data_IF_112172351695
#
_entry.id   IF_112172351695
#
_cell.length_a   1.000
_cell.length_b   1.000
_cell.length_c   1.000
_cell.angle_alpha   90.00
_cell.angle_beta   90.00
_cell.angle_gamma   90.00
#
_symmetry.space_group_name_H-M   'P 1'
#
loop_
_entity.id
_entity.type
_entity.pdbx_description
1 polymer ?
#
# COMPACT_ATOMS: atom_id res chain seq x y z
N UNK A 1 1.37 -24.02 7.77
CA UNK A 1 1.04 -22.97 8.47
C UNK A 1 -0.21 -22.14 7.93
N UNK A 2 -0.31 -22.58 6.23
CA UNK A 2 -1.22 -21.73 5.34
C UNK A 2 -2.66 -22.22 5.49
N UNK A 3 -2.87 -23.68 6.25
CA UNK A 3 -4.07 -24.39 6.02
C UNK A 3 -5.01 -24.39 7.34
N UNK A 4 -4.48 -23.19 8.21
CA UNK A 4 -5.54 -22.76 9.25
C UNK A 4 -6.74 -21.61 8.98
N UNK A 5 -5.87 -20.24 8.07
CA UNK A 5 -6.68 -19.63 7.93
C UNK A 5 -7.86 -19.65 6.98
N UNK A 6 -8.22 -20.32 6.06
CA UNK A 6 -9.14 -20.88 5.14
C UNK A 6 -10.41 -21.97 5.80
N UNK A 7 -9.76 -22.07 6.93
CA UNK A 7 -11.06 -23.01 7.68
C UNK A 7 -11.54 -22.20 8.65
N UNK A 8 -11.42 -21.10 9.22
CA UNK A 8 -11.95 -19.92 10.01
C UNK A 8 -12.55 -19.04 8.52
N UNK A 9 -12.16 -19.15 7.69
CA UNK A 9 -12.80 -17.73 6.85
C UNK A 9 -14.14 -18.88 6.37
N UNK A 10 -14.45 -20.03 6.29
CA UNK A 10 -15.82 -20.85 5.87
C UNK A 10 -16.83 -21.12 6.96
N UNK A 11 -16.19 -21.11 8.88
CA UNK A 11 -17.39 -21.36 9.70
C UNK A 11 -17.56 -20.08 9.89
N UNK A 12 -17.27 -18.80 9.01
CA UNK A 12 -17.41 -17.55 9.74
C UNK A 12 -18.63 -17.05 8.88
N UNK A 13 -18.74 -17.77 7.46
CA UNK A 13 -19.46 -17.60 6.61
C UNK A 13 -21.09 -18.70 7.11
N UNK A 14 -20.91 -19.27 7.75
CA UNK A 14 -21.97 -20.39 8.12
C UNK A 14 -22.50 -19.91 9.41
N UNK A 15 -21.56 -18.87 10.59
CA UNK A 15 -21.80 -18.44 11.87
C UNK A 15 -22.79 -17.21 11.40
N UNK A 16 -22.24 -16.46 10.55
CA UNK A 16 -22.86 -15.00 10.06
C UNK A 16 -24.84 -15.46 9.38
N UNK A 17 -24.55 -16.59 9.10
CA UNK A 17 -25.86 -17.03 8.21
C UNK A 17 -26.97 -17.74 9.42
N UNK A 18 -26.29 -18.29 10.02
CA UNK A 18 -26.76 -18.08 11.75
C UNK A 18 -27.79 -17.16 12.70
N UNK A 19 -27.04 -15.99 12.43
CA UNK A 19 -27.22 -14.55 13.36
C UNK A 19 -28.52 -14.21 12.62
N UNK A 20 -28.42 -13.94 10.89
CA UNK A 20 -29.73 -13.47 10.50
C UNK A 20 -31.04 -14.41 10.31
N UNK A 21 -31.08 -16.06 11.27
CA UNK A 21 -31.86 -16.56 11.30
C UNK A 21 -32.69 -17.17 12.72
N UNK A 22 -32.34 -16.35 13.86
CA UNK A 22 -32.80 -16.74 14.86
C UNK A 22 -33.24 -14.97 15.26
N UNK A 23 -33.60 -14.49 14.29
CA UNK A 23 -34.40 -13.09 14.86
C UNK A 23 -36.05 -13.15 14.80
N UNK A 24 -36.74 -14.19 14.51
CA UNK A 24 -37.90 -14.05 14.42
C UNK A 24 -38.49 -15.72 14.40
N UNK A 25 -38.98 -16.36 15.29
CA UNK A 25 -39.93 -17.31 15.19
C UNK A 25 -40.27 -17.85 17.32
N UNK A 26 -40.58 -16.56 17.54
CA UNK A 26 -41.42 -16.75 19.13
C UNK A 26 -42.63 -15.60 18.95
N UNK A 27 -43.40 -15.73 18.15
CA UNK A 27 -44.53 -14.71 18.20
C UNK A 27 -45.74 -15.83 18.60
N UNK A 28 -45.76 -15.53 19.95
CA UNK A 28 -47.06 -16.07 20.34
C UNK A 28 -47.69 -15.29 21.98
N UNK A 29 -48.37 -14.61 22.15
CA UNK A 29 -49.42 -13.99 23.30
C UNK A 29 -48.36 -13.53 24.45
N UNK A 30 -48.46 -12.52 24.53
CA UNK A 30 -48.88 -11.89 25.62
C UNK A 30 -48.25 -9.94 25.78
N UNK A 31 -49.58 -9.07 25.72
CA UNK A 31 -49.66 -7.88 26.82
C UNK A 31 -48.87 -6.83 26.10
N UNK A 32 -49.65 -5.56 25.95
CA UNK A 32 -48.93 -4.12 25.01
C UNK A 32 -47.85 -3.14 26.28
N UNK A 33 -47.81 -3.97 27.59
CA UNK A 33 -47.19 -3.08 28.47
C UNK A 33 -45.72 -3.58 29.06
N UNK A 34 -44.87 -4.32 27.63
CA UNK A 34 -43.72 -4.77 28.18
C UNK A 34 -42.57 -4.38 27.77
N UNK A 35 -42.90 -3.35 26.65
CA UNK A 35 -41.88 -2.26 25.85
C UNK A 35 -40.78 -1.75 26.71
N UNK A 36 -40.95 -1.68 27.68
CA UNK A 36 -39.74 -0.55 27.90
C UNK A 36 -38.59 -1.10 28.90
N UNK A 37 -38.58 -2.11 28.84
CA UNK A 37 -37.33 -2.85 29.69
C UNK A 37 -36.12 -4.20 28.54
N UNK A 38 -35.94 -3.59 27.13
CA UNK A 38 -35.23 -4.25 26.75
C UNK A 38 -33.80 -3.94 27.82
N UNK A 39 -33.77 -5.46 28.27
CA UNK A 39 -32.51 -5.37 29.51
C UNK A 39 -31.39 -4.81 29.43
N UNK A 40 -31.02 -3.52 29.56
CA UNK A 40 -29.57 -2.32 29.53
C UNK A 40 -28.68 -3.79 29.31
N UNK A 41 -28.03 -4.09 28.52
CA UNK A 41 -26.51 -5.06 28.46
C UNK A 41 -25.95 -4.58 29.61
N UNK A 42 -25.76 -5.10 30.65
CA UNK A 42 -25.14 -4.65 31.80
C UNK A 42 -23.13 -5.77 31.61
N UNK A 43 -22.40 -4.20 31.85
CA UNK A 43 -20.50 -5.39 31.49
C UNK A 43 -21.04 -5.94 32.14
N UNK A 44 -20.24 -6.86 31.72
CA UNK A 44 -19.04 -8.19 32.01
C UNK A 44 -18.20 -7.49 33.58
N UNK A 45 -17.99 -8.20 34.21
CA UNK A 45 -17.41 -7.77 35.32
C UNK A 45 -15.85 -8.35 34.88
N UNK A 46 -15.22 -7.53 35.72
CA UNK A 46 -13.30 -8.71 35.39
C UNK A 46 -12.87 -9.70 35.53
N UNK A 47 -13.49 -10.21 36.69
CA UNK A 47 -13.68 -11.83 36.67
C UNK A 47 -14.01 -12.56 36.00
N UNK A 48 -15.29 -12.05 35.60
CA UNK A 48 -16.16 -12.69 34.11
C UNK A 48 -15.32 -12.66 32.51
N UNK A 49 -14.41 -11.42 32.64
CA UNK A 49 -13.75 -11.68 31.56
C UNK A 49 -12.76 -12.36 31.40
N UNK A 50 -12.08 -12.66 32.85
CA UNK A 50 -10.45 -13.17 33.00
C UNK A 50 -11.07 -14.69 32.76
N UNK A 51 -12.12 -15.06 33.40
CA UNK A 51 -12.44 -16.92 33.03
C UNK A 51 -12.83 -17.00 31.90
N UNK A 52 -13.24 -15.92 30.73
CA UNK A 52 -13.71 -16.23 29.47
C UNK A 52 -12.39 -16.16 28.91
N UNK A 53 -11.55 -15.39 29.27
CA UNK A 53 -10.04 -14.97 28.77
C UNK A 53 -9.30 -16.12 28.56
N UNK A 54 -8.94 -16.81 29.79
CA UNK A 54 -8.86 -18.07 30.34
C UNK A 54 -9.28 -19.84 29.61
N UNK A 55 -10.48 -19.68 28.98
CA UNK A 55 -10.90 -20.30 28.30
C UNK A 55 -11.14 -20.18 27.02
N UNK A 56 -11.06 -18.92 26.55
CA UNK A 56 -10.46 -18.86 24.83
C UNK A 56 -9.32 -19.07 24.57
N UNK A 57 -8.02 -19.08 25.76
CA UNK A 57 -6.87 -19.74 24.98
C UNK A 57 -6.83 -20.74 24.79
N UNK A 58 -7.62 -22.07 25.46
CA UNK A 58 -7.79 -22.99 24.85
C UNK A 58 -8.68 -23.31 24.09
N UNK A 59 -9.60 -23.34 23.98
CA UNK A 59 -10.90 -23.61 23.40
C UNK A 59 -11.48 -21.61 22.20
N UNK A 60 -10.98 -21.60 21.46
CA UNK A 60 -11.53 -20.44 20.78
C UNK A 60 -12.92 -20.23 20.20
N UNK A 61 -13.26 -21.50 20.18
CA UNK A 61 -14.58 -21.93 19.20
C UNK A 61 -15.52 -22.58 20.08
N UNK A 62 -16.20 -22.85 21.56
CA UNK A 62 -16.89 -23.60 22.44
C UNK A 62 -18.06 -24.30 21.59
N UNK A 63 -18.15 -25.18 21.99
CA UNK A 63 -19.80 -25.66 21.71
C UNK A 63 -20.90 -25.42 22.39
N UNK A 64 -21.97 -26.04 22.02
CA UNK A 64 -22.83 -25.71 22.71
C UNK A 64 -23.33 -26.03 24.29
N UNK A 65 -22.71 -27.12 24.71
CA UNK A 65 -22.70 -27.32 26.28
C UNK A 65 -21.31 -26.79 26.87
N UNK A 66 -20.08 -26.34 26.19
CA UNK A 66 -18.86 -25.89 26.77
C UNK A 66 -19.86 -24.45 27.03
N UNK A 67 -20.44 -23.84 26.18
CA UNK A 67 -20.73 -22.42 26.58
C UNK A 67 -21.93 -22.08 27.80
N UNK A 68 -23.02 -23.47 27.88
CA UNK A 68 -23.83 -23.67 28.77
C UNK A 68 -23.24 -23.67 29.94
N UNK A 69 -22.37 -24.58 30.49
CA UNK A 69 -21.18 -25.06 31.39
C UNK A 69 -20.69 -23.75 31.86
N UNK A 70 -20.12 -22.92 30.65
CA UNK A 70 -19.25 -21.87 31.38
C UNK A 70 -20.25 -20.59 31.96
N UNK A 71 -21.38 -20.50 31.07
CA UNK A 71 -22.53 -19.57 31.41
C UNK A 71 -23.01 -19.79 32.50
N UNK A 72 -23.20 -21.10 33.50
CA UNK A 72 -23.42 -21.19 35.01
C UNK A 72 -22.43 -21.04 35.60
N UNK A 73 -21.38 -21.26 35.44
CA UNK A 73 -19.95 -20.98 36.32
C UNK A 73 -20.14 -19.63 36.48
N UNK A 74 -20.27 -18.51 35.73
CA UNK A 74 -20.09 -17.21 35.13
C UNK A 74 -21.40 -16.33 35.62
N UNK A 75 -22.68 -16.94 35.92
CA UNK A 75 -23.95 -16.47 36.58
C UNK A 75 -24.39 -15.69 34.99
N UNK A 76 -24.27 -16.23 33.81
CA UNK A 76 -24.25 -15.33 32.52
C UNK A 76 -25.30 -15.90 31.62
N UNK A 77 -26.17 -15.39 30.87
CA UNK A 77 -26.61 -16.02 30.11
C UNK A 77 -26.04 -16.40 28.43
N UNK A 78 -26.39 -18.03 28.14
CA UNK A 78 -25.69 -18.55 27.44
C UNK A 78 -25.41 -17.65 26.26
N UNK A 79 -26.44 -17.11 26.20
CA UNK A 79 -26.12 -15.81 24.60
C UNK A 79 -24.99 -15.17 24.62
N UNK A 80 -24.86 -14.36 25.92
CA UNK A 80 -23.80 -13.40 26.08
C UNK A 80 -22.22 -14.11 25.90
N UNK A 81 -22.30 -15.26 26.51
CA UNK A 81 -21.17 -16.19 26.51
C UNK A 81 -21.26 -16.32 24.97
N UNK A 82 -21.87 -16.62 23.78
CA UNK A 82 -21.92 -16.67 22.61
C UNK A 82 -21.16 -15.58 21.93
N UNK A 83 -21.95 -14.70 21.94
CA UNK A 83 -21.29 -13.43 21.56
C UNK A 83 -19.96 -12.45 22.24
N UNK A 84 -20.14 -12.76 23.51
CA UNK A 84 -18.42 -12.91 24.16
C UNK A 84 -17.30 -13.06 23.13
N UNK A 85 -17.48 -14.44 23.01
CA UNK A 85 -16.81 -15.10 22.17
C UNK A 85 -16.16 -14.95 20.81
N UNK A 86 -17.42 -14.44 20.08
CA UNK A 86 -17.27 -14.24 18.56
C UNK A 86 -16.59 -12.61 18.64
N UNK A 87 -17.21 -12.18 19.27
CA UNK A 87 -16.45 -10.25 19.13
C UNK A 87 -15.10 -10.83 19.68
N UNK A 88 -14.72 -11.63 20.66
CA UNK A 88 -13.41 -11.84 21.12
C UNK A 88 -12.66 -12.42 19.63
N UNK A 89 -13.20 -13.14 18.94
CA UNK A 89 -12.29 -13.48 17.75
C UNK A 89 -12.14 -12.06 16.73
N UNK A 90 -13.45 -11.62 16.18
CA UNK A 90 -13.39 -10.49 15.84
C UNK A 90 -12.34 -9.70 15.78
N UNK A 91 -12.35 -9.25 17.49
CA UNK A 91 -11.45 -8.35 18.05
C UNK A 91 -10.03 -9.09 17.67
N UNK A 92 -9.48 -10.04 17.87
CA UNK A 92 -8.67 -10.65 17.58
C UNK A 92 -7.69 -10.92 16.40
N UNK A 93 -8.88 -11.26 15.51
CA UNK A 93 -8.35 -10.68 13.67
C UNK A 93 -8.04 -9.55 13.50
N UNK A 94 -8.83 -8.57 14.11
CA UNK A 94 -8.26 -7.13 13.78
C UNK A 94 -7.54 -6.81 14.07
N UNK A 95 -7.18 -7.22 15.68
CA UNK A 95 -5.58 -6.31 16.10
C UNK A 95 -4.39 -7.16 15.48
N UNK A 96 -4.53 -8.36 15.04
CA UNK A 96 -3.47 -8.56 14.56
C UNK A 96 -3.28 -8.50 12.80
N UNK A 97 -4.67 -8.32 12.11
CA UNK A 97 -4.38 -7.59 10.91
C UNK A 97 -4.03 -6.15 10.49
N UNK A 98 -4.19 -5.61 11.88
CA UNK A 98 -3.54 -4.10 11.93
C UNK A 98 -2.07 -3.91 12.19
N UNK A 99 -1.52 -4.99 13.24
CA UNK A 99 -0.24 -5.33 13.45
C UNK A 99 0.59 -5.76 11.98
N UNK A 100 -0.25 -6.65 11.25
CA UNK A 100 0.37 -6.95 10.05
C UNK A 100 0.78 -5.86 8.85
N UNK A 101 -0.55 -5.09 8.79
CA UNK A 101 -0.78 -3.80 8.09
C UNK A 101 0.36 -3.31 8.84
N UNK A 102 0.65 -2.75 9.43
CA UNK A 102 1.78 -1.66 10.34
C UNK A 102 2.73 -2.45 9.74
N UNK A 103 3.35 -3.43 10.04
CA UNK A 103 4.59 -3.87 9.44
C UNK A 103 4.86 -4.04 7.78
N UNK A 104 3.62 -4.27 7.45
CA UNK A 104 4.05 -4.66 5.88
C UNK A 104 3.87 -2.99 5.45
N UNK A 105 3.61 -1.86 5.96
CA UNK A 105 3.90 -0.32 5.33
C UNK A 105 5.34 0.06 5.91
N UNK A 106 5.42 0.21 7.43
CA UNK A 106 6.92 -0.02 7.24
C UNK A 106 8.15 -0.87 6.78
N UNK A 107 7.88 -2.10 6.56
CA UNK A 107 8.77 -2.32 5.22
C UNK A 107 8.54 -2.02 3.45
N UNK A 108 7.55 -1.89 3.69
CA UNK A 108 7.07 -0.83 1.85
C UNK A 108 7.93 0.00 1.69
N UNK A 109 7.90 1.13 2.92
CA UNK A 109 8.25 1.97 2.99
C UNK A 109 10.40 2.37 3.11
N UNK A 110 10.89 1.45 3.64
CA UNK A 110 11.86 1.11 3.84
C UNK A 110 12.28 0.81 2.09
N UNK A 111 11.87 -0.25 1.84
CA UNK A 111 11.96 -0.90 0.19
C UNK A 111 11.98 0.41 -0.48
N UNK A 112 10.75 1.43 -0.54
CA UNK A 112 11.27 2.65 -1.69
C UNK A 112 11.85 3.36 -1.62
N UNK A 113 12.27 3.63 -0.40
CA UNK A 113 13.85 4.27 0.33
C UNK A 113 14.71 3.72 -0.52
N UNK A 114 14.97 2.22 -0.19
CA UNK A 114 16.23 1.77 -0.40
C UNK A 114 16.40 1.82 -2.26
N UNK A 115 14.80 1.29 -3.17
CA UNK A 115 14.97 1.49 -4.11
C UNK A 115 15.38 3.09 -4.92
N UNK A 116 15.01 4.14 -4.25
CA UNK A 116 15.29 5.50 -4.73
C UNK A 116 16.65 5.41 -4.74
N UNK A 117 17.11 5.10 -3.11
CA UNK A 117 18.68 4.94 -3.43
C UNK A 117 19.14 4.56 -4.52
N UNK A 118 19.23 3.17 -4.61
CA UNK A 118 19.76 2.61 -6.15
C UNK A 118 19.57 3.20 -7.61
N UNK A 119 18.30 3.90 -7.27
CA UNK A 119 17.77 4.61 -8.59
C UNK A 119 18.70 5.69 -8.94
N UNK A 120 18.65 6.75 -7.69
CA UNK A 120 20.04 7.85 -7.80
C UNK A 120 21.22 7.08 -7.97
N UNK A 121 22.05 6.00 -7.02
CA UNK A 121 23.08 5.57 -7.67
C UNK A 121 23.11 5.10 -8.84
N UNK A 122 22.43 4.84 -9.44
CA UNK A 122 21.85 4.49 -11.16
C UNK A 122 22.23 5.08 -12.04
N UNK A 123 21.43 6.36 -11.52
CA UNK A 123 21.32 7.43 -12.61
C UNK A 123 22.59 8.42 -12.27
N UNK A 124 23.34 8.44 -10.96
CA UNK A 124 24.52 9.34 -10.73
C UNK A 124 25.96 8.81 -11.43
N UNK A 125 25.81 7.27 -12.03
CA UNK A 125 26.82 6.75 -12.48
C UNK A 125 27.00 7.55 -13.71
N UNK A 126 28.86 7.49 -13.85
CA UNK A 126 29.29 8.03 -15.00
C UNK A 126 30.88 6.87 -15.40
N UNK A 127 30.49 7.09 -16.61
CA UNK A 127 31.69 6.29 -17.02
C UNK A 127 33.02 7.24 -16.79
N UNK A 128 33.85 6.68 -16.46
CA UNK A 128 35.21 7.13 -15.87
C UNK A 128 35.76 7.35 -17.46
N UNK A 129 36.02 6.37 -17.92
CA UNK A 129 36.86 6.88 -19.52
C UNK A 129 36.20 8.04 -20.62
N UNK A 130 35.10 8.04 -20.52
CA UNK A 130 34.14 9.32 -21.70
C UNK A 130 33.43 10.38 -20.85
N UNK A 131 32.76 10.17 -19.56
CA UNK A 131 32.45 11.00 -18.65
C UNK A 131 31.14 11.39 -19.10
N UNK A 132 29.98 10.56 -19.92
CA UNK A 132 28.85 9.96 -20.41
C UNK A 132 27.87 9.22 -19.05
N UNK A 133 27.09 9.58 -18.71
CA UNK A 133 25.59 8.62 -17.71
C UNK A 133 25.86 7.46 -18.23
N UNK A 134 26.55 6.36 -16.72
CA UNK A 134 26.57 4.84 -17.42
C UNK A 134 24.87 4.53 -16.95
N UNK A 135 23.73 5.64 -16.83
CA UNK A 135 22.51 5.08 -16.57
C UNK A 135 21.99 3.58 -17.09
N UNK A 136 21.64 2.60 -16.59
CA UNK A 136 21.22 1.87 -17.49
C UNK A 136 20.02 1.69 -18.02
N UNK A 137 19.80 1.26 -19.64
CA UNK A 137 19.40 1.53 -20.70
C UNK A 137 19.72 3.15 -21.76
N UNK A 138 20.32 4.07 -20.80
CA UNK A 138 20.65 5.64 -21.06
C UNK A 138 21.65 5.66 -22.30
N UNK A 139 22.67 4.80 -22.60
CA UNK A 139 23.37 4.52 -23.14
C UNK A 139 23.73 3.26 -23.69
N UNK A 140 23.71 2.63 -25.14
CA UNK A 140 24.20 1.31 -25.32
C UNK A 140 25.24 1.48 -25.30
N UNK A 141 25.80 0.60 -25.19
CA UNK A 141 27.68 -0.11 -25.64
C UNK A 141 28.49 0.21 -26.35
N UNK A 142 27.52 0.10 -27.54
CA UNK A 142 27.90 0.68 -28.66
C UNK A 142 27.92 2.25 -28.69
N UNK A 143 27.34 3.05 -28.08
CA UNK A 143 27.01 4.57 -28.80
C UNK A 143 28.37 5.35 -27.59
N UNK A 144 28.37 4.19 -26.38
CA UNK A 144 30.02 4.64 -25.67
C UNK A 144 30.98 4.66 -25.65
N UNK A 145 31.07 3.40 -26.68
CA UNK A 145 32.85 2.89 -27.37
C UNK A 145 32.85 4.10 -28.89
N UNK A 146 31.32 4.07 -29.58
CA UNK A 146 31.50 5.11 -30.63
C UNK A 146 31.84 6.66 -29.65
N UNK A 147 31.23 7.00 -28.47
CA UNK A 147 32.11 8.46 -28.08
C UNK A 147 33.30 8.30 -27.77
N UNK A 148 34.05 7.28 -27.50
CA UNK A 148 35.42 7.02 -26.99
C UNK A 148 35.99 7.10 -28.23
N UNK A 149 35.46 6.29 -29.77
CA UNK A 149 36.00 6.56 -30.61
C UNK A 149 36.48 8.16 -31.34
N UNK A 150 35.64 9.00 -31.72
CA UNK A 150 35.51 9.85 -31.87
C UNK A 150 36.18 11.09 -30.95
N UNK A 151 35.92 10.58 -29.68
CA UNK A 151 36.93 11.74 -29.21
C UNK A 151 38.48 11.78 -28.98
N UNK A 152 39.06 10.04 -30.01
CA UNK A 152 40.71 9.66 -30.12
C UNK A 152 40.39 10.44 -31.48
N UNK A 153 39.83 10.27 -32.27
CA UNK A 153 39.43 10.56 -33.43
C UNK A 153 40.06 12.18 -33.63
N UNK A 154 39.03 13.04 -33.09
CA UNK A 154 39.35 14.61 -32.66
C UNK A 154 40.38 14.70 -32.16
N UNK A 155 41.43 14.33 -31.28
CA UNK A 155 42.58 14.07 -30.76
C UNK A 155 43.82 14.08 -31.91
N UNK A 156 43.55 12.84 -32.64
CA UNK A 156 44.27 12.55 -33.71
C UNK A 156 44.48 13.26 -34.77
N UNK A 157 43.25 14.77 -34.92
CA UNK A 157 43.07 15.09 -35.91
C UNK A 157 43.39 16.71 -35.47
N UNK A 158 43.45 17.14 -34.18
CA UNK A 158 44.23 17.81 -33.98
C UNK A 158 45.71 18.11 -33.74
N UNK A 159 46.30 16.49 -33.45
CA UNK A 159 47.77 16.44 -33.49
C UNK A 159 48.22 16.56 -34.60
N UNK A 160 47.40 15.54 -36.24
CA UNK A 160 47.54 16.11 -37.79
C UNK A 160 47.53 17.36 -37.99
N UNK A 161 47.22 18.23 -37.94
CA UNK A 161 46.73 19.28 -37.94
C UNK A 161 47.93 20.27 -37.58
N UNK A 162 48.47 20.25 -36.08
CA UNK A 162 49.31 20.64 -35.37
C UNK A 162 50.51 20.22 -36.01
N UNK A 163 50.76 19.52 -36.43
CA UNK A 163 52.41 18.74 -37.70
C UNK A 163 51.79 19.27 -38.57
N UNK A 164 50.85 19.37 -39.62
CA UNK A 164 50.56 19.87 -40.87
C UNK A 164 50.76 21.64 -40.78
N UNK A 165 50.06 22.01 -39.96
CA UNK A 165 50.76 23.58 -39.42
C UNK A 165 52.01 23.98 -39.38
N UNK A 166 52.97 22.83 -39.14
CA UNK A 166 54.52 23.33 -38.99
C UNK A 166 54.94 22.92 -40.37
N UNK A 167 54.23 22.08 -41.67
CA UNK A 167 54.80 21.98 -42.65
C UNK A 167 53.89 22.96 -43.88
N UNK A 168 53.09 23.12 -43.48
CA UNK A 168 52.03 24.02 -44.39
C UNK A 168 51.96 25.34 -43.71
N UNK A 169 52.61 26.29 -44.00
CA UNK A 169 52.78 27.88 -42.75
C UNK A 169 51.82 29.21 -43.32
N UNK A 170 50.33 28.36 -42.66
CA UNK A 170 49.05 29.24 -41.87
C UNK A 170 47.89 28.00 -42.48
N UNK A 171 46.79 28.58 -41.34
CA UNK A 171 45.85 27.74 -41.20
C UNK A 171 44.68 27.72 -42.17
N UNK A 172 44.41 26.37 -42.51
CA UNK A 172 43.01 25.97 -42.97
C UNK A 172 41.73 25.90 -42.18
N UNK A 173 41.56 27.34 -41.29
CA UNK A 173 40.24 27.48 -41.15
C UNK A 173 39.30 28.21 -42.19
N UNK A 174 38.49 27.23 -42.76
CA UNK A 174 37.10 28.43 -43.44
C UNK A 174 35.81 27.56 -43.12
N UNK A 175 35.63 27.35 -41.72
CA UNK A 175 33.80 27.13 -42.13
C UNK A 175 33.52 27.33 -40.13
N UNK A 176 33.02 29.25 -39.75
CA UNK A 176 32.39 29.51 -38.76
C UNK A 176 31.28 29.13 -39.18
N UNK A 177 30.77 27.98 -38.72
CA UNK A 177 29.17 28.26 -38.08
C UNK A 177 28.44 26.59 -37.52
N UNK A 178 28.76 26.56 -36.17
CA UNK A 178 27.06 26.22 -35.28
C UNK A 178 28.07 25.96 -33.88
N UNK A 179 27.07 26.53 -33.44
CA UNK A 179 26.15 27.21 -31.57
C UNK A 179 26.85 26.46 -31.26
N UNK A 180 27.32 26.15 -29.44
CA UNK A 180 26.83 25.21 -28.57
C UNK A 180 25.55 25.31 -28.70
N UNK A 181 24.88 24.33 -28.56
CA UNK A 181 23.51 24.14 -28.47
C UNK A 181 22.99 23.88 -27.18
N UNK A 182 23.15 24.60 -25.71
CA UNK A 182 22.20 23.94 -24.61
C UNK A 182 21.79 22.70 -25.17
N UNK A 183 21.67 21.74 -23.90
CA UNK A 183 21.10 20.36 -23.66
C UNK A 183 19.77 21.37 -23.22
N UNK A 184 18.70 20.80 -24.70
CA UNK A 184 17.16 21.22 -24.13
C UNK A 184 16.62 19.97 -23.45
N UNK A 185 16.22 20.21 -22.35
CA UNK A 185 15.30 18.60 -21.31
C UNK A 185 13.94 18.98 -22.53
N UNK A 186 14.15 17.47 -22.74
CA UNK A 186 12.82 16.89 -23.35
C UNK A 186 12.28 16.43 -22.26
N UNK A 187 11.15 16.93 -21.97
CA UNK A 187 10.54 16.20 -21.17
C UNK A 187 9.21 15.54 -22.16
N UNK A 188 8.84 14.30 -21.83
CA UNK A 188 7.80 13.80 -22.07
C UNK A 188 7.71 12.68 -23.42
N UNK A 189 7.78 11.97 -23.51
CA UNK A 189 6.57 11.10 -24.86
C UNK A 189 5.81 9.83 -24.13
N UNK A 190 4.55 10.57 -23.59
CA UNK A 190 3.37 9.51 -23.66
C UNK A 190 3.54 8.79 -24.60
N UNK A 191 3.33 7.55 -24.84
CA UNK A 191 3.13 6.32 -25.82
C UNK A 191 1.62 5.96 -26.35
N UNK A 192 0.62 6.99 -26.22
CA UNK A 192 -1.00 6.60 -26.68
C UNK A 192 -1.07 5.38 -27.66
N UNK A 193 -1.35 4.56 -27.15
CA UNK A 193 -2.25 3.11 -27.80
C UNK A 193 -3.80 3.74 -27.03
N UNK A 194 -4.45 4.10 -28.33
CA UNK A 194 -6.06 3.88 -28.55
C UNK A 194 -6.24 2.73 -28.33
N UNK A 195 -7.22 2.58 -26.82
CA UNK A 195 -8.51 1.91 -27.51
C UNK A 195 -9.46 2.52 -26.98
N UNK A 196 -10.40 1.77 -28.26
CA UNK A 196 -12.09 2.46 -28.14
C UNK A 196 -12.58 1.45 -27.16
N UNK A 197 -13.67 2.15 -26.39
CA UNK A 197 -14.83 1.74 -25.60
C UNK A 197 -15.65 2.49 -25.36
N UNK A 198 -16.74 2.54 -25.74
CA UNK A 198 -18.15 3.03 -25.37
C UNK A 198 -18.48 2.73 -23.95
N UNK A 199 -19.03 3.76 -23.08
CA UNK A 199 -20.29 4.28 -22.14
C UNK A 199 -20.15 4.46 -21.35
N UNK A 200 -20.85 5.53 -20.90
CA UNK A 200 -22.33 5.96 -20.25
C UNK A 200 -22.35 6.40 -19.46
N UNK A 201 -22.47 7.72 -18.98
CA UNK A 201 -23.00 8.48 -17.85
C UNK A 201 -22.74 7.94 -16.36
N UNK A 202 -22.26 9.28 -15.73
CA UNK A 202 -22.62 9.22 -14.19
C UNK A 202 -21.83 11.15 -13.56
N UNK A 203 -22.94 11.32 -13.30
CA UNK A 203 -22.98 12.63 -11.67
C UNK A 203 -21.89 12.81 -11.37
N UNK A 204 -20.89 13.67 -10.64
CA UNK A 204 -21.18 14.17 -9.62
C UNK A 204 -20.18 15.71 -9.75
N UNK A 205 -21.42 16.35 -8.61
CA UNK A 205 -21.17 18.37 -8.56
C UNK A 205 -19.97 17.99 -7.23
N UNK A 206 -18.73 18.68 -7.20
CA UNK A 206 -18.07 19.05 -6.12
C UNK A 206 -18.32 19.77 -5.55
N UNK A 207 -19.05 19.95 -4.28
CA UNK A 207 -18.91 21.37 -3.23
C UNK A 207 -17.41 21.41 -2.66
N UNK A 208 -17.25 22.38 -2.60
CA UNK A 208 -15.71 22.39 -1.78
C UNK A 208 -15.93 24.13 -1.62
N UNK A 209 -16.30 23.88 -0.16
CA UNK A 209 -15.74 25.31 0.80
C UNK A 209 -16.18 25.52 2.77
N UNK A 210 -15.43 24.85 3.22
CA UNK A 210 -15.73 25.35 5.26
C UNK A 210 -14.57 25.95 5.19
N UNK A 211 -14.72 27.33 5.74
CA UNK A 211 -14.08 28.44 6.22
C UNK A 211 -14.90 28.60 7.55
N UNK A 212 -14.60 27.87 8.48
CA UNK A 212 -14.85 28.28 10.10
C UNK A 212 -13.81 28.94 10.87
N UNK A 213 -14.23 30.21 11.50
CA UNK A 213 -13.66 31.27 11.92
C UNK A 213 -13.99 31.22 13.57
N UNK A 214 -13.17 31.01 14.63
CA UNK A 214 -13.49 31.14 15.97
C UNK A 214 -14.33 32.14 16.17
N UNK A 215 -15.06 32.09 17.23
CA UNK A 215 -15.46 33.33 18.05
C UNK A 215 -15.97 33.05 19.60
N UNK A 216 -14.98 34.04 20.26
CA UNK A 216 -14.64 34.25 21.13
C UNK A 216 -16.02 34.98 22.03
N UNK A 217 -16.46 34.23 23.39
CA UNK A 217 -17.22 35.05 24.52
C UNK A 217 -17.77 36.05 24.40
N UNK A 218 -18.76 36.50 25.60
CA UNK A 218 -18.54 36.10 27.07
C UNK A 218 -19.88 35.08 27.50
#
# INVERSE_FOLDING_TARGET
MSSNLSQEDEEHKLEKEEIYNYGGENAELNSPETQLKRKRNRRHTSEQIHAMEDFFKECPHPDNRQRTELSRELGMDPLQVKFWFQNKRTQTKTKYEHRQNKRLRAENERLRAENTRYKEALSNSWCVSCGGMAAIGAVTREECHLRMENARLRNEIERISTVAANYVGKPLINSRNTTPSSPVRATSLATGLSFRGSTSKGNESVGEEASDEPKTTP
#
